data_IF_963818914961
#
_entry.id   IF_963818914961
#
_cell.length_a   1.000
_cell.length_b   1.000
_cell.length_c   1.000
_cell.angle_alpha   90.00
_cell.angle_beta   90.00
_cell.angle_gamma   90.00
#
_symmetry.space_group_name_H-M   'P 1'
#
loop_
_entity.id
_entity.type
_entity.pdbx_description
1 polymer ?
#
# COMPACT_ATOMS: atom_id res chain seq x y z
N UNK A 1 26.84 -74.47 26.61
CA UNK A 1 27.19 -73.81 25.65
C UNK A 1 25.76 -72.87 25.21
N UNK A 2 26.39 -71.27 25.04
CA UNK A 2 25.48 -70.69 25.17
C UNK A 2 25.67 -69.33 23.91
N UNK A 3 24.88 -69.49 22.83
CA UNK A 3 24.96 -68.71 21.35
C UNK A 3 24.77 -67.05 22.06
N UNK A 4 25.78 -66.56 21.28
CA UNK A 4 26.35 -65.17 21.52
C UNK A 4 24.36 -64.70 20.35
N UNK A 5 24.00 -63.34 20.85
CA UNK A 5 23.21 -62.86 19.70
C UNK A 5 24.10 -62.03 18.96
N UNK A 6 23.75 -61.95 17.43
CA UNK A 6 24.06 -61.56 16.53
C UNK A 6 24.02 -60.01 16.40
N UNK A 7 24.68 -58.66 16.30
CA UNK A 7 23.99 -57.54 16.56
C UNK A 7 24.43 -56.71 15.20
N UNK A 8 23.51 -57.48 14.40
CA UNK A 8 23.59 -56.81 12.93
C UNK A 8 21.94 -56.49 12.42
N UNK A 9 21.42 -55.50 12.81
CA UNK A 9 20.53 -55.06 11.76
C UNK A 9 20.15 -53.27 11.95
N UNK A 10 20.86 -52.54 11.75
CA UNK A 10 20.98 -51.10 11.26
C UNK A 10 22.59 -50.64 10.04
N UNK A 11 21.77 -49.93 9.18
CA UNK A 11 20.73 -48.92 9.17
C UNK A 11 20.27 -48.59 7.78
N UNK A 12 20.47 -49.27 6.38
CA UNK A 12 20.33 -49.09 5.19
C UNK A 12 19.35 -48.23 4.34
N UNK A 13 18.02 -48.32 5.77
CA UNK A 13 17.05 -47.52 5.14
C UNK A 13 16.92 -46.27 5.82
N UNK A 14 17.68 -45.52 6.50
CA UNK A 14 17.74 -44.74 6.92
C UNK A 14 18.99 -43.41 6.01
N UNK A 15 19.43 -44.30 5.05
CA UNK A 15 20.70 -43.15 4.06
C UNK A 15 19.94 -42.46 3.00
N UNK A 16 18.91 -44.06 2.37
CA UNK A 16 18.18 -43.36 1.04
C UNK A 16 17.27 -41.86 1.37
N UNK A 17 16.48 -42.43 2.80
CA UNK A 17 15.23 -41.27 2.82
C UNK A 17 16.21 -40.04 3.55
N UNK A 18 17.20 -40.04 4.07
CA UNK A 18 17.96 -38.62 4.49
C UNK A 18 18.31 -38.46 3.36
N UNK A 19 18.68 -38.67 2.19
CA UNK A 19 18.96 -38.40 1.00
C UNK A 19 18.10 -37.70 0.06
N UNK A 20 16.99 -38.15 -0.24
CA UNK A 20 15.77 -37.80 -1.02
C UNK A 20 15.20 -36.37 -0.08
N UNK A 21 15.37 -36.38 1.27
CA UNK A 21 14.91 -35.47 1.48
C UNK A 21 15.74 -34.01 1.33
N UNK A 22 17.12 -34.39 1.65
CA UNK A 22 18.48 -33.49 1.28
C UNK A 22 18.10 -33.11 -0.48
N UNK A 23 17.82 -33.43 -1.34
CA UNK A 23 17.73 -33.57 -2.40
C UNK A 23 16.71 -32.76 -2.87
N UNK A 24 15.07 -32.80 -2.67
CA UNK A 24 14.14 -32.01 -2.10
C UNK A 24 14.52 -30.68 -1.51
N UNK A 25 15.21 -30.54 -0.41
CA UNK A 25 15.33 -29.86 0.26
C UNK A 25 15.91 -28.65 -0.46
N UNK A 26 17.32 -29.05 -1.31
CA UNK A 26 18.02 -28.42 -2.16
C UNK A 26 17.37 -27.75 -3.39
N UNK A 27 16.44 -29.06 -3.61
CA UNK A 27 15.72 -28.56 -5.00
C UNK A 27 14.71 -27.47 -4.59
N UNK A 28 14.06 -27.12 -3.64
CA UNK A 28 13.02 -26.32 -3.20
C UNK A 28 13.90 -24.84 -2.79
N UNK A 29 14.77 -25.01 -2.70
CA UNK A 29 16.14 -23.65 -2.43
C UNK A 29 16.81 -23.17 -3.65
N UNK A 30 16.79 -24.33 -4.67
CA UNK A 30 17.27 -23.52 -5.56
C UNK A 30 16.16 -22.99 -6.46
N UNK A 31 15.25 -23.44 -6.66
CA UNK A 31 13.86 -23.23 -7.03
C UNK A 31 13.35 -21.54 -6.63
N UNK A 32 13.14 -21.50 -5.15
CA UNK A 32 13.36 -20.44 -4.07
C UNK A 32 14.37 -19.42 -4.79
N UNK A 33 15.61 -19.85 -5.03
CA UNK A 33 16.45 -18.84 -5.57
C UNK A 33 16.31 -18.32 -7.22
N UNK A 34 15.65 -19.25 -7.32
CA UNK A 34 15.48 -19.04 -9.09
C UNK A 34 14.65 -17.77 -9.36
N UNK A 35 14.04 -18.25 -8.66
CA UNK A 35 12.14 -17.39 -8.57
C UNK A 35 12.93 -15.55 -8.09
N UNK A 36 13.41 -15.59 -6.81
CA UNK A 36 13.82 -14.86 -6.92
C UNK A 36 14.43 -13.67 -7.24
N UNK A 37 15.66 -14.53 -7.80
CA UNK A 37 16.33 -14.07 -9.31
C UNK A 37 15.61 -13.66 -10.55
N UNK A 38 14.57 -14.36 -10.79
CA UNK A 38 13.62 -14.18 -11.64
C UNK A 38 13.16 -12.58 -11.29
N UNK A 39 12.25 -12.50 -10.47
CA UNK A 39 11.61 -11.50 -9.71
C UNK A 39 12.41 -10.15 -9.65
N UNK A 40 13.72 -10.23 -8.87
CA UNK A 40 14.83 -9.60 -8.95
C UNK A 40 15.02 -9.50 -10.61
N UNK A 41 15.03 -9.85 -11.99
CA UNK A 41 15.47 -9.84 -13.25
C UNK A 41 14.33 -8.89 -14.02
N UNK A 42 12.95 -8.34 -13.89
CA UNK A 42 12.17 -7.45 -14.00
C UNK A 42 13.32 -6.10 -13.89
N UNK A 43 14.22 -5.49 -14.69
CA UNK A 43 14.39 -4.52 -14.83
C UNK A 43 13.78 -3.32 -15.35
N UNK A 44 12.64 -3.80 -15.79
CA UNK A 44 11.69 -2.54 -16.23
C UNK A 44 10.71 -2.40 -15.45
N UNK A 45 10.98 -1.82 -13.99
CA UNK A 45 9.51 -0.71 -13.81
C UNK A 45 9.48 0.45 -14.15
N UNK A 46 9.04 0.68 -15.27
CA UNK A 46 9.10 1.64 -16.52
C UNK A 46 8.83 2.82 -14.89
N UNK A 47 9.40 3.44 -14.53
CA UNK A 47 9.37 4.83 -13.84
C UNK A 47 8.01 4.93 -13.88
N UNK A 48 7.11 5.04 -12.72
CA UNK A 48 5.54 5.31 -13.00
C UNK A 48 5.90 7.09 -13.15
N UNK A 49 4.70 7.30 -14.52
CA UNK A 49 4.57 8.99 -14.67
C UNK A 49 4.58 9.17 -13.26
N UNK A 50 5.29 10.69 -13.59
CA UNK A 50 4.89 11.65 -11.83
C UNK A 50 3.11 12.12 -12.17
N UNK A 51 2.73 12.07 -12.89
CA UNK A 51 0.90 12.37 -12.95
C UNK A 51 0.68 11.27 -12.87
N UNK A 52 0.65 10.00 -12.98
CA UNK A 52 -0.21 8.57 -12.21
C UNK A 52 0.43 8.47 -10.72
N UNK A 53 1.14 8.67 -10.60
CA UNK A 53 1.31 8.98 -8.99
C UNK A 53 0.75 9.68 -8.27
N UNK A 54 0.86 11.03 -9.09
CA UNK A 54 -0.13 11.80 -8.24
C UNK A 54 -2.04 12.20 -8.14
N UNK A 55 -2.17 10.98 -9.33
CA UNK A 55 -3.49 10.67 -9.54
C UNK A 55 -3.79 9.71 -8.75
N UNK A 56 -3.26 8.73 -8.67
CA UNK A 56 -3.04 7.33 -7.68
C UNK A 56 -3.37 7.93 -5.76
N UNK A 57 -2.71 9.28 -5.36
CA UNK A 57 -2.34 9.70 -4.38
C UNK A 57 -3.51 10.54 -4.36
N UNK A 58 -4.17 11.00 -5.25
CA UNK A 58 -5.30 12.39 -5.48
C UNK A 58 -6.94 11.12 -5.14
N UNK A 59 -6.55 10.29 -5.74
CA UNK A 59 -7.80 9.09 -5.31
C UNK A 59 -7.94 7.76 -4.17
N UNK A 60 -6.40 7.96 -3.43
CA UNK A 60 -6.81 7.39 -2.43
C UNK A 60 -6.77 9.18 -1.13
N UNK A 61 -6.99 9.98 -1.16
CA UNK A 61 -7.02 11.01 -0.24
C UNK A 61 -9.06 10.89 -0.46
N UNK A 62 -9.48 11.29 -1.81
CA UNK A 62 -10.85 10.67 -2.36
C UNK A 62 -11.23 10.09 -1.30
N UNK A 63 -11.11 8.95 -1.61
CA UNK A 63 -11.11 7.61 -0.55
C UNK A 63 -11.32 7.53 0.94
N UNK A 64 -10.21 8.02 1.47
CA UNK A 64 -10.33 8.33 2.84
C UNK A 64 -11.34 9.70 3.12
N UNK A 65 -11.09 10.54 2.55
CA UNK A 65 -12.17 11.74 2.91
C UNK A 65 -13.76 11.00 2.81
N UNK A 66 -13.64 10.57 1.59
CA UNK A 66 -15.39 9.88 1.84
C UNK A 66 -15.59 8.93 2.61
N UNK A 67 -14.32 8.31 3.18
CA UNK A 67 -14.75 6.97 4.34
C UNK A 67 -15.31 7.82 5.97
N UNK A 68 -13.62 9.06 6.04
CA UNK A 68 -14.72 9.66 6.98
C UNK A 68 -15.76 10.73 7.28
N UNK A 69 -16.17 11.11 6.04
CA UNK A 69 -17.62 11.72 5.59
C UNK A 69 -18.79 10.73 6.20
N UNK A 70 -18.40 9.15 5.86
CA UNK A 70 -19.50 8.74 5.82
C UNK A 70 -19.69 7.78 7.27
N UNK A 71 -18.67 7.95 8.27
CA UNK A 71 -18.57 7.25 9.32
C UNK A 71 -18.62 8.71 10.25
N UNK A 72 -18.74 9.72 9.92
CA UNK A 72 -19.17 11.28 10.77
C UNK A 72 -18.00 11.43 11.35
N UNK A 73 -16.83 10.67 11.24
CA UNK A 73 -15.50 11.79 11.27
C UNK A 73 -14.66 12.29 11.30
N UNK A 74 -15.04 12.95 9.84
CA UNK A 74 -14.22 14.05 9.10
C UNK A 74 -13.80 15.65 9.82
N UNK A 75 -13.03 15.47 11.13
CA UNK A 75 -12.12 16.33 11.46
C UNK A 75 -11.20 16.80 10.82
N UNK A 76 -10.34 17.92 11.16
CA UNK A 76 -9.13 18.59 10.79
C UNK A 76 -8.00 17.77 10.74
N UNK A 77 -7.97 16.56 11.91
CA UNK A 77 -7.08 15.27 11.84
C UNK A 77 -7.41 14.51 10.67
N UNK A 78 -8.12 14.13 10.48
CA UNK A 78 -8.80 13.07 9.26
C UNK A 78 -8.59 13.74 7.86
N UNK A 79 -8.89 15.02 8.08
CA UNK A 79 -8.46 15.68 6.45
C UNK A 79 -7.17 15.65 6.59
N UNK A 80 -6.34 16.13 7.80
CA UNK A 80 -4.70 16.18 7.55
C UNK A 80 -3.94 15.16 7.33
N UNK A 81 -4.79 14.11 7.91
CA UNK A 81 -3.90 12.32 7.76
C UNK A 81 -4.59 11.93 6.17
N UNK A 82 -5.46 12.28 5.79
CA UNK A 82 -6.13 11.70 4.14
C UNK A 82 -4.80 12.68 3.13
N UNK A 83 -4.88 14.01 3.57
CA UNK A 83 -4.18 14.63 2.69
C UNK A 83 -2.44 14.73 2.78
N UNK A 84 -1.87 13.72 3.65
CA UNK A 84 -0.48 13.25 3.36
C UNK A 84 0.30 14.56 3.26
N UNK A 85 -0.42 16.24 3.36
CA UNK A 85 0.18 16.81 2.46
C UNK A 85 -0.14 18.24 3.67
N UNK A 86 0.30 19.26 2.76
CA UNK A 86 -0.24 21.38 2.86
C UNK A 86 -1.79 20.48 2.45
N UNK A 87 -2.67 21.19 3.09
CA UNK A 87 -3.94 21.11 2.63
C UNK A 87 -4.45 22.43 3.63
N UNK A 88 -5.72 23.07 3.06
CA UNK A 88 -6.51 23.47 3.46
C UNK A 88 -8.16 23.39 3.75
N UNK A 89 -9.17 23.50 4.11
CA UNK A 89 -10.38 23.66 4.42
C UNK A 89 -11.31 24.58 4.31
N UNK A 90 -12.14 24.57 3.42
CA UNK A 90 -13.57 25.71 3.73
C UNK A 90 -14.74 25.03 3.79
N UNK A 91 -15.11 25.58 5.00
CA UNK A 91 -16.68 24.38 5.99
C UNK A 91 -17.90 25.64 5.30
N UNK A 92 -18.72 25.53 4.68
CA UNK A 92 -19.86 25.86 4.12
C UNK A 92 -20.64 24.90 4.41
N UNK A 93 -21.97 25.80 4.70
CA UNK A 93 -23.10 25.11 5.11
C UNK A 93 -23.81 24.15 3.97
N UNK A 94 -23.95 24.08 2.40
CA UNK A 94 -23.85 22.74 1.57
C UNK A 94 -22.79 21.87 1.53
N UNK A 95 -21.41 22.35 1.71
CA UNK A 95 -20.37 21.58 1.14
C UNK A 95 -18.99 21.95 2.18
N UNK A 96 -18.54 20.57 2.18
CA UNK A 96 -16.49 21.09 2.38
C UNK A 96 -16.10 20.69 1.55
N UNK A 97 -14.75 21.85 1.23
CA UNK A 97 -14.04 22.31 0.19
C UNK A 97 -12.97 21.65 0.96
N UNK A 98 -11.96 20.87 0.25
CA UNK A 98 -11.15 20.38 0.84
C UNK A 98 -9.73 20.66 -0.29
N UNK A 99 -8.39 21.44 -0.24
CA UNK A 99 -7.71 21.19 -1.07
C UNK A 99 -6.48 20.73 -0.62
N UNK A 100 -5.38 19.69 -1.56
CA UNK A 100 -4.51 19.00 -0.80
C UNK A 100 -3.49 19.33 -1.94
N UNK A 101 -2.30 19.95 -1.38
CA UNK A 101 -1.24 19.73 -2.19
C UNK A 101 -0.36 18.75 -2.51
N UNK A 102 0.52 18.20 -3.75
CA UNK A 102 1.04 17.19 -3.10
C UNK A 102 2.50 17.19 -4.08
N UNK A 103 3.34 16.83 -3.72
CA UNK A 103 4.86 16.56 -3.66
C UNK A 103 5.52 15.49 -4.93
N UNK A 104 5.96 15.08 -5.66
CA UNK A 104 6.87 16.11 -6.35
C UNK A 104 6.15 17.65 -7.00
N UNK A 105 5.85 17.63 -7.49
CA UNK A 105 5.10 18.92 -8.52
C UNK A 105 4.22 19.50 -7.79
N UNK A 106 3.73 20.44 -7.91
CA UNK A 106 3.00 21.32 -7.28
C UNK A 106 1.58 21.28 -7.89
N UNK A 107 1.04 20.27 -8.20
CA UNK A 107 -0.06 19.60 -8.25
C UNK A 107 -0.74 19.69 -6.83
N UNK A 108 -2.17 20.69 -7.19
CA UNK A 108 -3.52 20.68 -6.17
C UNK A 108 -4.21 19.92 -6.77
N UNK A 109 -5.56 19.02 -6.04
CA UNK A 109 -6.43 18.73 -5.71
C UNK A 109 -7.46 19.36 -5.08
N UNK A 110 -8.57 19.58 -5.29
CA UNK A 110 -10.12 19.82 -4.90
C UNK A 110 -10.80 18.79 -4.81
N UNK A 111 -11.30 18.45 -3.53
CA UNK A 111 -12.58 17.67 -2.68
C UNK A 111 -13.31 18.36 -2.51
N UNK A 112 -14.52 18.35 -2.87
CA UNK A 112 -15.79 18.90 -2.55
C UNK A 112 -16.88 17.78 -1.94
N UNK A 113 -17.53 17.82 -0.81
CA UNK A 113 -17.67 16.87 -0.41
C UNK A 113 -19.28 17.57 -0.17
N UNK A 114 -20.69 17.00 -0.34
CA UNK A 114 -21.51 17.93 -0.33
C UNK A 114 -22.57 17.57 0.72
N UNK A 115 -23.76 18.31 1.42
CA UNK A 115 -23.95 18.51 2.59
C UNK A 115 -25.49 18.52 2.63
N UNK A 116 -26.55 17.81 3.50
CA UNK A 116 -25.92 16.54 3.80
C UNK A 116 -25.16 15.24 3.71
N UNK A 117 -24.41 14.84 4.53
CA UNK A 117 -23.81 13.72 3.81
C UNK A 117 -24.28 12.27 3.86
N UNK A 118 -25.37 12.71 2.48
CA UNK A 118 -26.54 11.33 2.29
C UNK A 118 -25.47 10.21 1.95
N UNK A 119 -26.26 9.17 2.19
CA UNK A 119 -25.21 7.75 1.67
C UNK A 119 -26.23 7.51 0.34
N UNK A 120 -24.97 7.53 -1.17
CA UNK A 120 -23.70 7.58 -0.94
C UNK A 120 -23.25 9.02 -0.79
N UNK A 121 -22.05 9.63 -0.36
CA UNK A 121 -22.14 10.69 0.29
C UNK A 121 -21.02 10.81 -1.77
N UNK A 122 -21.73 11.93 -2.42
CA UNK A 122 -20.83 12.56 -3.59
C UNK A 122 -19.63 13.13 -3.29
N UNK A 123 -18.41 12.59 -2.92
CA UNK A 123 -17.33 13.02 -3.03
C UNK A 123 -17.08 13.53 -4.46
N UNK A 124 -16.70 14.88 -4.99
CA UNK A 124 -16.08 15.28 -6.23
C UNK A 124 -14.78 15.84 -6.06
N UNK A 125 -13.70 14.97 -7.03
CA UNK A 125 -12.82 15.77 -6.91
C UNK A 125 -12.13 16.36 -8.44
N UNK A 126 -11.20 16.91 -8.16
CA UNK A 126 -10.79 17.58 -9.24
C UNK A 126 -9.07 18.19 -9.33
N UNK A 127 -8.23 18.13 -10.00
CA UNK A 127 -7.10 18.59 -10.32
C UNK A 127 -7.18 20.23 -10.56
N UNK A 128 -6.64 21.16 -10.05
CA UNK A 128 -6.69 22.81 -10.05
C UNK A 128 -5.12 22.80 -11.04
N UNK A 129 -5.96 24.03 -11.81
CA UNK A 129 -4.96 24.65 -12.64
C UNK A 129 -3.86 25.19 -12.03
N UNK A 130 -4.03 25.74 -10.48
CA UNK A 130 -3.33 26.67 -9.87
C UNK A 130 -3.92 26.45 -8.38
N UNK A 131 -2.63 26.61 -7.45
CA UNK A 131 -2.55 26.15 -6.13
C UNK A 131 -2.69 26.89 -5.39
N UNK A 132 -4.02 27.32 -4.20
CA UNK A 132 -4.19 28.63 -3.73
C UNK A 132 -2.84 28.76 -2.60
N UNK A 133 -2.85 29.79 -1.86
CA UNK A 133 -1.65 29.90 -1.29
C UNK A 133 -2.05 29.20 0.04
N UNK A 134 -1.05 28.25 0.48
CA UNK A 134 -1.56 27.56 1.70
C UNK A 134 -0.73 28.71 3.08
N UNK A 135 -1.47 28.61 4.23
CA UNK A 135 -0.32 28.88 5.37
C UNK A 135 0.79 28.29 5.59
N UNK A 136 1.09 29.25 6.05
CA UNK A 136 2.62 28.91 6.63
C UNK A 136 2.41 27.94 7.91
N UNK A 137 2.65 26.59 7.89
CA UNK A 137 2.20 26.33 9.19
C UNK A 137 2.89 26.84 10.32
N UNK A 138 2.23 27.38 11.37
CA UNK A 138 2.35 27.62 12.76
C UNK A 138 2.36 26.44 13.17
N UNK A 139 3.32 26.23 13.27
CA UNK A 139 3.50 24.91 14.39
C UNK A 139 3.66 24.71 15.76
#
# INVERSE_FOLDING_TARGET
>A
MAQAPDPQDRPHRAGCAALTLSVAAVGLLALGAALVLAVSAFPDRTDTPPEELLAKKAGLTAYRLNQAARDGSLTDQEIAWAADGPWIVQREPRAIRIVARYTPGPACYEYVLVQPMEAPTSLQFARLEQCPLFPERVL
#
